data_IF_166564489855
#
_entry.id   IF_166564489855
#
_cell.length_a   1.000
_cell.length_b   1.000
_cell.length_c   1.000
_cell.angle_alpha   90.00
_cell.angle_beta   90.00
_cell.angle_gamma   90.00
#
_symmetry.space_group_name_H-M   'P 1'
#
loop_
_entity.id
_entity.type
_entity.pdbx_description
1 polymer ?
#
# COMPACT_ATOMS: atom_id res chain seq x y z
N UNK A 1 2.90 3.48 5.53
CA UNK A 1 4.45 3.78 6.13
C UNK A 1 5.79 4.25 4.97
N UNK A 2 6.59 3.47 4.68
CA UNK A 2 7.76 3.62 3.63
C UNK A 2 8.66 2.19 4.18
N UNK A 3 9.00 2.01 2.66
CA UNK A 3 10.50 1.00 3.13
C UNK A 3 11.76 2.17 2.13
N UNK A 4 13.01 2.37 2.45
CA UNK A 4 14.07 3.09 2.01
C UNK A 4 14.23 1.56 1.09
N UNK A 5 15.39 2.50 -0.29
CA UNK A 5 15.81 1.11 -1.11
C UNK A 5 16.88 0.14 -0.30
N UNK A 6 17.51 -0.94 -0.75
CA UNK A 6 18.33 -1.30 -0.36
C UNK A 6 19.25 -0.48 -0.55
N UNK A 7 20.20 -0.26 0.35
CA UNK A 7 21.38 0.02 0.26
C UNK A 7 21.33 1.79 -0.42
N UNK A 8 20.22 2.21 -0.11
CA UNK A 8 20.08 3.73 -0.71
C UNK A 8 19.18 4.67 0.58
N UNK A 9 19.10 5.69 0.75
CA UNK A 9 18.44 6.73 1.73
C UNK A 9 17.23 7.55 1.28
N UNK A 10 16.82 6.68 -0.16
CA UNK A 10 15.52 7.22 -0.60
C UNK A 10 14.56 5.78 -0.55
N UNK A 11 12.92 6.01 -1.07
CA UNK A 11 11.75 5.56 -1.07
C UNK A 11 12.00 4.34 -1.85
N UNK A 12 11.68 3.31 -1.26
CA UNK A 12 12.13 2.19 -2.29
C UNK A 12 10.49 2.04 -2.94
N UNK A 13 9.58 1.81 -1.43
CA UNK A 13 8.69 1.32 -1.18
C UNK A 13 7.08 2.05 -0.69
N UNK A 14 6.02 2.29 -0.61
CA UNK A 14 5.01 2.77 0.03
C UNK A 14 4.34 1.76 0.69
N UNK A 15 4.32 1.54 1.95
CA UNK A 15 3.23 0.94 2.68
C UNK A 15 1.77 1.45 2.50
N UNK A 16 1.13 0.24 2.24
CA UNK A 16 -0.25 1.09 1.76
C UNK A 16 -1.66 0.45 2.68
N UNK A 17 -1.71 1.64 3.26
CA UNK A 17 -3.52 0.81 4.24
C UNK A 17 -4.92 1.27 3.53
N UNK A 18 -5.62 0.51 4.26
CA UNK A 18 -6.59 0.87 4.53
C UNK A 18 -7.29 0.86 5.79
N UNK A 19 -8.51 2.14 6.18
CA UNK A 19 -9.33 1.88 7.45
C UNK A 19 -10.22 0.96 7.52
N UNK A 20 -10.71 0.16 8.37
CA UNK A 20 -11.42 -0.92 8.70
C UNK A 20 -12.65 -0.24 9.51
N UNK A 21 -13.71 -1.35 9.56
CA UNK A 21 -15.07 -0.80 10.42
C UNK A 21 -14.78 -0.42 11.90
N UNK A 22 -13.51 -0.42 12.58
CA UNK A 22 -13.06 -0.49 14.04
C UNK A 22 -12.44 1.14 14.02
N UNK A 23 -12.03 1.61 11.94
CA UNK A 23 -11.68 2.87 12.30
C UNK A 23 -9.92 2.61 12.35
N UNK A 24 -9.92 1.54 12.32
CA UNK A 24 -8.15 1.20 12.45
C UNK A 24 -7.65 1.13 11.14
N UNK A 25 -6.47 1.29 11.09
CA UNK A 25 -5.57 1.64 9.85
C UNK A 25 -4.83 0.26 9.21
N UNK A 26 -5.35 -0.73 8.73
CA UNK A 26 -4.86 -2.22 8.01
C UNK A 26 -4.03 -1.72 7.30
N UNK A 27 -2.71 -2.72 7.10
CA UNK A 27 -1.72 -2.71 6.04
C UNK A 27 -2.38 -3.78 4.96
N UNK A 28 -2.13 -2.93 4.06
CA UNK A 28 -3.07 -4.15 2.70
C UNK A 28 -2.13 -4.45 1.68
N UNK A 29 -0.70 -3.95 1.57
CA UNK A 29 0.06 -4.52 0.48
C UNK A 29 1.04 -3.28 0.15
N UNK A 30 2.01 -2.94 -0.33
CA UNK A 30 2.90 -2.19 -1.19
C UNK A 30 2.66 -1.57 -2.25
N UNK A 31 2.97 -0.66 -2.76
CA UNK A 31 3.28 -0.01 -4.26
C UNK A 31 5.13 0.41 -3.98
N UNK A 32 5.81 -0.26 -5.27
CA UNK A 32 7.45 0.39 -5.80
C UNK A 32 7.27 0.90 -6.73
N UNK A 33 5.97 0.71 -7.66
CA UNK A 33 6.40 2.04 -8.71
C UNK A 33 6.13 2.98 -8.95
N UNK A 34 7.52 3.87 -8.10
CA UNK A 34 8.28 5.21 -7.56
C UNK A 34 9.31 5.44 -8.59
N UNK A 35 8.74 6.32 -9.93
CA UNK A 35 9.77 7.14 -10.45
C UNK A 35 10.70 7.70 -10.28
N UNK A 36 12.51 7.59 -10.82
CA UNK A 36 13.82 8.21 -9.89
C UNK A 36 13.39 9.63 -9.82
N UNK A 37 12.83 10.39 -10.94
CA UNK A 37 12.60 11.94 -10.82
C UNK A 37 12.06 12.36 -9.67
N UNK A 38 10.75 11.19 -8.93
CA UNK A 38 10.07 11.87 -8.21
C UNK A 38 10.19 11.86 -6.64
N UNK A 39 11.14 10.38 -6.88
CA UNK A 39 11.48 9.40 -5.67
C UNK A 39 12.17 10.48 -4.31
N UNK A 40 13.65 11.47 -4.89
CA UNK A 40 13.70 12.56 -3.85
C UNK A 40 13.25 13.71 -3.33
N UNK A 41 12.13 13.87 -3.73
CA UNK A 41 10.68 15.13 -3.29
C UNK A 41 10.18 14.12 -2.54
N UNK A 42 9.30 12.82 -2.88
CA UNK A 42 9.04 11.72 -1.95
C UNK A 42 9.27 11.59 -0.97
N UNK A 43 10.80 11.57 -1.11
CA UNK A 43 11.32 11.01 0.59
C UNK A 43 11.55 12.11 1.33
N UNK A 44 11.64 13.27 1.30
CA UNK A 44 11.51 14.39 2.16
C UNK A 44 10.24 14.40 2.80
N UNK A 45 9.13 14.36 1.54
CA UNK A 45 7.83 14.08 2.12
C UNK A 45 7.25 13.40 3.30
N UNK A 46 7.71 12.25 3.45
CA UNK A 46 7.60 10.98 4.01
C UNK A 46 8.43 10.87 5.09
N UNK A 47 9.67 11.67 5.15
CA UNK A 47 10.16 11.72 5.93
C UNK A 47 9.96 12.74 7.43
N UNK A 48 9.72 14.01 6.68
CA UNK A 48 8.54 15.00 7.53
C UNK A 48 7.09 14.45 8.66
N UNK A 49 6.99 13.33 7.56
CA UNK A 49 5.80 12.53 8.35
C UNK A 49 5.83 11.30 9.18
N UNK A 50 7.32 10.91 9.62
CA UNK A 50 7.60 9.70 10.23
C UNK A 50 6.75 10.26 11.64
N UNK A 51 6.36 9.08 11.83
CA UNK A 51 5.85 9.09 13.37
C UNK A 51 4.97 8.02 13.53
N UNK A 52 5.41 7.36 14.85
CA UNK A 52 4.66 5.75 15.20
C UNK A 52 3.01 6.24 15.47
N UNK A 53 2.07 5.47 15.50
CA UNK A 53 2.33 4.12 14.92
C UNK A 53 2.22 3.73 13.69
N UNK A 54 2.59 4.57 12.88
CA UNK A 54 1.74 4.63 11.46
C UNK A 54 0.31 3.41 11.13
N UNK A 55 0.88 2.03 11.02
CA UNK A 55 -0.71 1.39 11.33
C UNK A 55 -1.11 0.97 12.73
N UNK A 56 -2.52 0.93 13.05
CA UNK A 56 -3.17 1.61 13.97
C UNK A 56 -3.90 -0.44 14.57
N UNK A 57 -3.96 -0.80 13.03
CA UNK A 57 -4.63 -2.28 12.92
C UNK A 57 -3.46 -3.38 12.68
N UNK A 58 -3.79 -3.99 11.63
CA UNK A 58 -2.68 -5.05 11.08
C UNK A 58 -1.48 -4.20 10.57
N UNK A 59 -0.43 -4.57 10.96
CA UNK A 59 1.16 -4.01 10.68
C UNK A 59 1.29 -4.65 10.00
N UNK A 60 2.34 -3.78 9.22
CA UNK A 60 3.34 -4.52 8.28
C UNK A 60 4.48 -5.49 8.95
N UNK A 61 5.33 -6.63 8.34
CA UNK A 61 6.30 -7.06 9.00
C UNK A 61 5.37 -8.40 9.98
N UNK A 62 4.41 -8.77 9.99
CA UNK A 62 4.05 -9.98 10.84
C UNK A 62 4.90 -11.63 9.94
N UNK A 63 4.84 -12.46 10.64
CA UNK A 63 5.32 -13.43 10.60
C UNK A 63 5.28 -14.81 9.16
N UNK A 64 5.58 -14.82 7.80
CA UNK A 64 5.21 -15.53 7.41
C UNK A 64 6.59 -16.02 6.33
N UNK A 65 5.95 -17.35 5.92
CA UNK A 65 7.36 -18.37 5.20
C UNK A 65 8.05 -17.29 3.98
N UNK A 66 8.05 -16.39 4.02
CA UNK A 66 8.92 -15.43 2.72
C UNK A 66 9.16 -14.39 3.70
N UNK A 67 9.31 -14.20 5.15
CA UNK A 67 9.58 -13.11 5.63
C UNK A 67 10.82 -13.42 5.75
N UNK A 68 11.91 -12.55 4.81
CA UNK A 68 13.32 -11.97 5.45
C UNK A 68 13.15 -11.09 6.68
N UNK A 69 14.78 -10.96 6.96
CA UNK A 69 14.58 -9.93 8.31
C UNK A 69 14.30 -8.50 7.60
N UNK A 70 14.61 -8.19 6.40
CA UNK A 70 14.15 -6.92 5.64
C UNK A 70 12.55 -6.67 5.13
N UNK A 71 11.79 -7.92 5.84
CA UNK A 71 10.03 -7.27 5.49
C UNK A 71 9.48 -6.75 6.76
N UNK A 72 10.50 -6.75 8.14
CA UNK A 72 10.23 -5.81 9.02
C UNK A 72 10.84 -5.00 9.52
N UNK A 73 11.99 -4.27 8.31
CA UNK A 73 12.35 -2.85 8.91
C UNK A 73 11.25 -1.90 7.42
N UNK A 74 10.68 -1.08 8.59
CA UNK A 74 9.89 0.08 7.63
C UNK A 74 9.91 1.17 8.31
N UNK A 75 9.46 2.57 7.96
CA UNK A 75 9.22 4.05 8.60
C UNK A 75 8.15 3.99 8.92
N UNK A 76 7.33 4.34 9.83
CA UNK A 76 5.82 4.43 10.53
C UNK A 76 5.59 6.28 9.85
N UNK A 77 4.66 6.37 9.41
CA UNK A 77 4.21 7.79 9.03
C UNK A 77 2.74 8.08 9.38
N UNK A 78 2.80 9.68 9.61
CA UNK A 78 1.17 9.47 9.98
C UNK A 78 0.44 9.79 8.76
N UNK A 79 -0.64 9.00 8.66
CA UNK A 79 -1.68 8.53 7.58
C UNK A 79 -2.12 10.15 6.92
N UNK A 80 -1.22 11.05 6.14
CA UNK A 80 -1.90 11.76 5.71
C UNK A 80 -2.03 12.28 4.09
N UNK A 81 -1.18 10.99 3.43
CA UNK A 81 -0.89 11.01 1.94
C UNK A 81 -1.89 9.97 2.14
N UNK A 82 -2.61 10.53 0.71
CA UNK A 82 -3.73 9.22 -0.28
C UNK A 82 -3.56 8.83 -1.21
N UNK A 83 -3.39 7.55 -2.21
CA UNK A 83 -2.93 7.16 -3.39
C UNK A 83 -4.01 6.65 -4.21
N UNK A 84 -4.01 6.86 -5.35
CA UNK A 84 -4.92 6.06 -5.92
C UNK A 84 -4.07 4.58 -6.90
N UNK A 85 -4.12 3.58 -6.68
CA UNK A 85 -3.49 2.15 -6.63
C UNK A 85 -4.44 1.59 -7.79
N UNK A 86 -3.64 0.54 -8.77
CA UNK A 86 -4.26 -0.73 -9.15
C UNK A 86 -3.13 -1.60 -9.09
N UNK A 87 -4.62 -2.80 -8.78
CA UNK A 87 -4.06 -3.85 -7.97
C UNK A 87 -4.79 -5.04 -8.95
N UNK A 88 -4.39 -6.35 -9.10
CA UNK A 88 -4.46 -7.67 -9.39
C UNK A 88 -5.36 -8.15 -8.86
N UNK A 89 -5.13 -8.53 -7.91
CA UNK A 89 -5.57 -9.32 -7.45
C UNK A 89 -5.85 -8.93 -5.69
N UNK A 90 -6.66 -9.54 -4.75
CA UNK A 90 -7.45 -9.23 -3.37
C UNK A 90 -6.93 -10.68 -2.98
N UNK A 91 -6.32 -11.14 -1.60
CA UNK A 91 -6.84 -12.17 -1.21
C UNK A 91 -6.65 -12.04 0.35
N UNK A 92 -7.82 -12.13 1.88
CA UNK A 92 -7.42 -11.78 2.86
C UNK A 92 -7.12 -10.61 2.44
N UNK A 93 -7.78 -9.66 2.63
CA UNK A 93 -7.73 -8.11 2.70
C UNK A 93 -6.47 -7.76 2.32
N UNK A 94 -5.83 -8.47 1.49
CA UNK A 94 -4.42 -7.81 1.36
C UNK A 94 -4.39 -7.70 -0.74
N UNK A 95 -3.56 -7.05 -0.84
CA UNK A 95 -3.34 -7.57 -2.30
C UNK A 95 -1.76 -8.07 -2.79
N UNK A 96 -2.60 -8.51 -3.75
CA UNK A 96 -1.39 -9.46 -4.41
C UNK A 96 -0.80 -9.19 -5.60
N UNK A 97 0.32 -9.78 -5.91
CA UNK A 97 1.20 -10.03 -7.47
C UNK A 97 1.46 -8.89 -8.12
N UNK A 98 1.02 -7.67 -7.35
CA UNK A 98 1.59 -6.30 -7.75
C UNK A 98 0.64 -5.20 -6.97
N UNK A 99 1.38 -3.89 -6.99
CA UNK A 99 0.06 -2.91 -7.10
C UNK A 99 1.04 -1.47 -7.63
N UNK A 100 -0.02 -1.20 -8.67
CA UNK A 100 0.78 0.05 -9.22
C UNK A 100 0.14 1.43 -8.62
N UNK A 101 1.03 2.53 -7.93
CA UNK A 101 0.83 3.55 -8.21
C UNK A 101 0.29 4.79 -9.33
N UNK A 102 -1.14 4.83 -9.44
CA UNK A 102 -1.63 5.95 -10.72
C UNK A 102 -1.01 7.26 -9.88
N UNK A 103 -1.60 7.90 -9.16
CA UNK A 103 -1.41 8.98 -8.88
C UNK A 103 -1.74 9.48 -7.05
N UNK A 104 -1.20 10.51 -6.92
CA UNK A 104 -1.63 11.41 -5.37
C UNK A 104 -3.05 11.72 -5.63
N UNK A 105 -3.73 11.39 -4.56
CA UNK A 105 -5.34 12.01 -4.34
C UNK A 105 -5.31 13.04 -3.07
N UNK A 106 -5.14 14.29 -3.35
CA UNK A 106 -4.77 15.57 -2.63
C UNK A 106 -6.41 16.10 -2.20
N UNK A 107 -6.91 15.55 -3.10
CA UNK A 107 -8.70 15.87 -2.78
C UNK A 107 -9.09 14.72 -2.01
N UNK A 108 -8.38 13.85 -1.34
CA UNK A 108 -9.45 12.74 -0.87
C UNK A 108 -8.69 12.51 0.85
N UNK A 109 -9.78 12.89 1.92
CA UNK A 109 -9.40 12.65 3.22
C UNK A 109 -8.98 11.01 3.21
N UNK A 110 -7.72 10.84 4.14
CA UNK A 110 -7.50 9.36 4.34
C UNK A 110 -8.23 8.85 5.23
N UNK A 111 -8.91 9.26 6.36
CA UNK A 111 -10.82 8.61 6.73
C UNK A 111 -11.46 7.59 6.17
N UNK A 112 -11.29 8.62 4.62
CA UNK A 112 -12.38 8.05 3.19
C UNK A 112 -11.50 6.80 2.62
N UNK A 113 -10.78 6.13 3.22
CA UNK A 113 -10.03 5.67 2.52
C UNK A 113 -10.61 4.12 3.18
N UNK A 114 -11.46 3.01 2.74
CA UNK A 114 -11.84 1.77 3.90
C UNK A 114 -11.87 0.67 2.49
N UNK A 115 -12.47 -0.41 3.13
CA UNK A 115 -12.34 -1.93 2.42
C UNK A 115 -13.60 -1.48 1.32
N UNK A 116 -14.49 -0.98 1.89
CA UNK A 116 -15.33 -0.43 0.46
C UNK A 116 -15.34 -0.02 -0.38
N UNK A 117 -14.01 0.30 -0.37
CA UNK A 117 -13.62 0.37 -2.10
C UNK A 117 -12.71 -0.33 -3.55
N UNK A 118 -12.49 -1.52 -2.18
CA UNK A 118 -12.08 -2.78 -3.29
C UNK A 118 -13.25 -3.26 -3.77
N UNK A 119 -12.89 -3.16 -5.03
CA UNK A 119 -13.89 -3.71 -5.90
C UNK A 119 -13.09 -5.47 -6.09
N UNK A 120 -14.70 -6.11 -5.83
CA UNK A 120 -14.62 -7.74 -5.90
C UNK A 120 -13.66 -8.02 -6.99
N UNK A 121 -12.75 -8.90 -7.20
CA UNK A 121 -12.34 -9.53 -8.27
C UNK A 121 -13.62 -9.58 -9.56
N UNK A 122 -13.10 -8.70 -10.55
CA UNK A 122 -13.90 -8.36 -11.80
C UNK A 122 -13.81 -9.76 -12.25
N UNK A 123 -14.88 -10.27 -12.10
CA UNK A 123 -15.23 -11.70 -13.38
C UNK A 123 -14.45 -11.22 -15.01
N UNK A 124 -13.64 -12.21 -15.00
CA UNK A 124 -12.86 -11.80 -16.44
C UNK A 124 -14.28 -11.50 -17.41
N UNK A 125 -14.43 -9.89 -17.95
CA UNK A 125 -15.09 -9.97 -18.80
C UNK A 125 -14.80 -10.69 -20.36
N UNK A 126 -15.17 -11.62 -20.58
CA UNK A 126 -15.02 -12.38 -21.83
C UNK A 126 -15.38 -14.27 -20.77
N UNK A 127 -16.23 -14.64 -20.18
CA UNK A 127 -16.25 -15.79 -20.92
C UNK A 127 -17.19 -16.23 -22.05
N UNK A 128 -17.09 -16.01 -22.54
CA UNK A 128 -17.61 -16.89 -23.84
C UNK A 128 -17.53 -18.03 -23.26
N UNK A 129 -18.36 -18.73 -23.31
CA UNK A 129 -19.53 -20.24 -22.49
C UNK A 129 -19.02 -20.85 -23.92
N UNK A 130 -17.98 -21.53 -23.58
CA UNK A 130 -17.34 -22.93 -24.43
C UNK A 130 -18.00 -24.12 -23.71
N UNK A 131 -19.03 -24.35 -23.44
CA UNK A 131 -19.65 -25.81 -23.58
C UNK A 131 -19.61 -25.97 -24.30
N UNK A 132 -18.87 -27.23 -25.22
CA UNK A 132 -19.34 -28.33 -25.90
C UNK A 132 -19.26 -29.35 -25.08
#
# INVERSE_FOLDING_TARGET
GFRYETGGSEVGSLLLGLYNAEGKLDHVGFTATITNAERPALTKQLQALIAPPGFTGKAPGGPSRWSTERSSEWEPVKPKLVVEVRYDHVTGDRFRHGTKLVRFRPDKAPRQCTFEQIEPEALPRNVKLLLE
#
